data_IF_078663514493
#
_entry.id   IF_078663514493
#
_cell.length_a   1.000
_cell.length_b   1.000
_cell.length_c   1.000
_cell.angle_alpha   90.00
_cell.angle_beta   90.00
_cell.angle_gamma   90.00
#
_symmetry.space_group_name_H-M   'P 1'
#
loop_
_entity.id
_entity.type
_entity.pdbx_description
1 polymer ?
#
# COMPACT_ATOMS: atom_id res chain seq x y z
N UNK A 1 5.35 8.47 -15.69
CA UNK A 1 5.85 8.30 -14.41
C UNK A 1 6.47 6.95 -14.42
N UNK A 2 8.22 7.12 -13.70
CA UNK A 2 9.29 5.79 -14.08
C UNK A 2 9.03 5.05 -12.89
N UNK A 3 8.85 3.95 -13.26
CA UNK A 3 8.34 2.96 -11.84
C UNK A 3 9.77 2.65 -10.60
N UNK A 4 9.66 2.49 -9.96
CA UNK A 4 10.14 2.26 -8.45
C UNK A 4 11.05 0.97 -8.91
N UNK A 5 11.75 0.68 -8.82
CA UNK A 5 12.61 -0.63 -9.02
C UNK A 5 13.51 -1.58 -7.60
N UNK A 6 13.40 -0.79 -6.60
CA UNK A 6 13.97 -0.69 -5.08
C UNK A 6 12.99 -0.38 -4.13
N UNK A 7 12.83 -0.74 -2.68
CA UNK A 7 12.42 0.23 -1.84
C UNK A 7 13.84 -0.48 -0.46
N UNK A 8 13.60 0.99 0.20
CA UNK A 8 14.32 0.59 1.51
C UNK A 8 13.60 0.53 2.77
N UNK A 9 13.32 -0.07 4.10
CA UNK A 9 12.88 0.16 5.06
C UNK A 9 13.13 1.20 5.47
N UNK A 10 11.96 1.90 6.02
CA UNK A 10 12.10 2.97 7.06
C UNK A 10 13.24 2.62 8.73
N UNK A 11 12.97 1.45 8.98
CA UNK A 11 13.19 1.05 10.12
C UNK A 11 14.50 0.10 10.19
N UNK A 12 14.71 -0.76 8.91
CA UNK A 12 15.52 -1.65 8.31
C UNK A 12 16.75 -1.22 7.09
N UNK A 13 17.88 -1.76 7.20
CA UNK A 13 18.70 -1.42 5.71
C UNK A 13 18.48 -2.39 4.85
N UNK A 14 17.18 -3.41 4.81
CA UNK A 14 17.34 -4.34 3.90
C UNK A 14 16.49 -3.33 2.56
N UNK A 15 16.94 -3.39 1.51
CA UNK A 15 16.30 -3.05 0.68
C UNK A 15 15.93 -4.26 -0.09
N UNK A 16 14.51 -3.61 -1.13
CA UNK A 16 13.64 -5.07 -1.49
C UNK A 16 13.75 -4.84 -3.03
N UNK A 17 14.24 -5.66 -3.87
CA UNK A 17 13.78 -5.41 -5.42
C UNK A 17 12.35 -6.00 -6.06
N UNK A 18 12.07 -4.78 -6.64
CA UNK A 18 10.70 -4.94 -7.11
C UNK A 18 10.70 -5.37 -8.71
N UNK A 19 10.77 -6.69 -8.73
CA UNK A 19 11.03 -7.44 -9.73
C UNK A 19 9.96 -7.22 -10.89
N UNK A 20 9.05 -6.57 -10.55
CA UNK A 20 7.94 -6.47 -11.47
C UNK A 20 7.37 -4.99 -11.74
N UNK A 21 6.56 -4.85 -12.63
CA UNK A 21 6.06 -3.14 -12.70
C UNK A 21 4.55 -3.64 -12.38
N UNK A 22 4.24 -2.72 -11.60
CA UNK A 22 3.27 -2.46 -10.47
C UNK A 22 2.56 -1.26 -10.96
N UNK A 23 1.39 -0.95 -11.02
CA UNK A 23 0.38 -0.30 -11.19
C UNK A 23 -1.05 -0.27 -10.31
N UNK A 24 -1.76 0.84 -10.47
CA UNK A 24 -2.82 0.70 -9.50
C UNK A 24 -3.69 0.00 -9.97
N UNK A 25 -3.68 -1.24 -11.57
CA UNK A 25 -4.79 -2.31 -11.61
C UNK A 25 -4.14 -3.37 -10.80
N UNK A 26 -2.59 -3.31 -10.60
CA UNK A 26 -1.94 -4.53 -9.94
C UNK A 26 -2.91 -5.16 -9.18
N UNK A 27 -2.80 -6.51 -8.40
CA UNK A 27 -3.44 -7.45 -7.56
C UNK A 27 -2.68 -8.71 -7.10
N UNK A 28 -3.24 -9.23 -6.05
CA UNK A 28 -2.35 -10.48 -5.74
C UNK A 28 -0.81 -9.39 -5.10
N UNK A 29 -1.03 -8.55 -4.26
CA UNK A 29 0.17 -8.30 -3.72
C UNK A 29 0.25 -7.71 -2.14
N UNK A 30 1.23 -7.52 -1.59
CA UNK A 30 1.25 -6.47 -0.28
C UNK A 30 2.27 -5.24 -0.59
N UNK A 31 1.30 -4.23 0.09
CA UNK A 31 1.64 -3.23 -0.55
C UNK A 31 1.82 -2.23 0.71
N UNK A 32 3.00 -1.18 0.72
CA UNK A 32 3.26 -0.33 2.10
C UNK A 32 2.51 0.87 1.90
N UNK A 33 1.70 1.75 2.81
CA UNK A 33 1.37 2.94 2.62
C UNK A 33 2.29 3.27 3.77
N UNK A 34 2.71 4.80 3.19
CA UNK A 34 3.23 5.62 4.37
C UNK A 34 2.58 6.96 4.49
N UNK A 35 2.21 7.61 5.74
CA UNK A 35 1.86 8.56 6.05
C UNK A 35 3.10 9.80 5.91
N UNK A 36 2.61 10.84 4.98
CA UNK A 36 3.55 12.31 5.44
C UNK A 36 4.06 12.09 6.94
N UNK A 37 3.23 11.62 7.87
CA UNK A 37 3.40 12.13 9.10
C UNK A 37 4.84 10.77 9.66
N UNK A 38 5.35 9.92 8.90
CA UNK A 38 5.91 8.47 9.05
C UNK A 38 4.62 6.94 9.71
N UNK A 39 4.29 7.35 9.53
CA UNK A 39 3.33 6.10 10.37
C UNK A 39 2.98 5.62 8.73
N UNK A 40 3.28 4.18 8.79
CA UNK A 40 3.63 2.91 8.12
C UNK A 40 2.05 1.95 8.10
N UNK A 41 1.42 1.47 7.05
CA UNK A 41 0.49 0.28 7.26
C UNK A 41 0.92 -0.40 6.17
N UNK A 42 0.83 -1.64 6.44
CA UNK A 42 0.91 -3.41 5.54
C UNK A 42 -0.48 -3.51 5.28
N UNK A 43 -0.40 -3.61 4.30
CA UNK A 43 -1.65 -4.17 3.52
C UNK A 43 -1.38 -5.53 2.42
N UNK A 44 -2.53 -6.27 2.50
CA UNK A 44 -2.31 -7.05 1.66
C UNK A 44 -3.70 -7.45 0.36
N UNK A 45 -3.51 -7.64 -0.81
CA UNK A 45 -5.04 -7.49 -1.80
C UNK A 45 -4.78 -8.58 -2.70
N UNK A 46 -5.67 -9.22 -2.83
CA UNK A 46 -6.16 -9.84 -4.45
C UNK A 46 -6.71 -9.28 -5.33
N UNK A 47 -7.40 -8.25 -4.99
CA UNK A 47 -8.16 -7.08 -5.84
C UNK A 47 -6.74 -5.95 -6.34
N UNK A 48 -7.29 -5.32 -7.28
CA UNK A 48 -6.29 -4.22 -7.72
C UNK A 48 -6.25 -3.03 -6.65
N UNK A 49 -5.04 -3.06 -6.83
CA UNK A 49 -4.68 -2.02 -5.72
C UNK A 49 -5.44 -0.93 -5.15
N UNK A 50 -5.79 0.24 -6.46
CA UNK A 50 -6.87 0.97 -6.94
C UNK A 50 -8.28 1.30 -6.01
N UNK A 51 -8.56 -0.17 -6.03
CA UNK A 51 -9.84 -0.33 -5.06
C UNK A 51 -9.99 -0.19 -3.58
N UNK A 52 -8.48 -0.82 -3.53
CA UNK A 52 -8.14 -1.06 -2.10
C UNK A 52 -7.96 0.25 -1.07
N UNK A 53 -7.27 0.92 -1.96
CA UNK A 53 -6.88 2.17 -1.74
C UNK A 53 -8.19 3.43 -1.29
N UNK A 54 -8.71 3.02 -2.75
CA UNK A 54 -10.48 3.73 -2.80
C UNK A 54 -11.21 3.46 -1.13
N UNK A 55 -11.13 2.42 -1.28
CA UNK A 55 -12.02 1.69 0.63
C UNK A 55 -11.28 2.15 1.42
N UNK A 56 -10.16 1.70 1.60
CA UNK A 56 -9.37 2.31 2.57
C UNK A 56 -9.73 4.26 2.51
N UNK A 57 -9.66 4.85 2.01
CA UNK A 57 -9.53 6.49 1.90
C UNK A 57 -10.87 6.50 2.23
N UNK A 58 -11.91 6.06 1.62
CA UNK A 58 -13.61 6.19 1.98
C UNK A 58 -13.55 6.14 3.60
N UNK A 59 -13.05 5.26 3.90
CA UNK A 59 -13.39 4.20 5.36
C UNK A 59 -12.35 5.49 6.74
N UNK A 60 -11.31 6.22 6.14
CA UNK A 60 -10.76 6.81 6.65
C UNK A 60 -11.12 8.33 6.85
N UNK A 61 -12.03 8.69 5.40
CA UNK A 61 -12.32 10.09 5.45
C UNK A 61 -14.05 10.22 6.30
N UNK A 62 -14.70 9.08 6.91
CA UNK A 62 -15.71 8.72 7.29
C UNK A 62 -15.59 8.51 9.05
N UNK A 63 -14.67 8.15 9.41
CA UNK A 63 -14.45 7.91 10.49
C UNK A 63 -14.63 6.62 11.19
N UNK A 64 -15.23 5.65 10.28
CA UNK A 64 -16.07 4.46 10.90
C UNK A 64 -15.00 3.34 11.18
N UNK A 65 -14.85 3.70 12.72
CA UNK A 65 -14.48 2.58 13.48
C UNK A 65 -14.41 1.17 13.71
N UNK A 66 -15.43 0.84 12.70
CA UNK A 66 -16.14 -0.61 12.09
C UNK A 66 -15.46 -1.16 11.54
N UNK A 67 -13.83 -1.31 11.22
CA UNK A 67 -13.19 -3.05 11.14
C UNK A 67 -12.71 -2.67 10.15
N UNK A 68 -12.42 -1.71 8.93
CA UNK A 68 -11.89 -1.85 7.56
C UNK A 68 -11.13 -3.29 7.87
N UNK A 69 -11.96 -4.58 7.66
CA UNK A 69 -11.50 -5.66 7.06
C UNK A 69 -10.86 -5.16 5.18
N UNK A 70 -9.89 -5.25 4.83
CA UNK A 70 -9.81 -4.97 3.41
C UNK A 70 -8.80 -6.47 3.28
#
# INVERSE_FOLDING_TARGET
MKPSKDFTGNNSPRHYKINFYANCGTGGVIYLVTCVCGLQYIGKTIRAIRKCTSEHLNCVSRELTTVCEV
#
